data_IF_549215803261
#
_entry.id   IF_549215803261
#
_cell.length_a   1.000
_cell.length_b   1.000
_cell.length_c   1.000
_cell.angle_alpha   90.00
_cell.angle_beta   90.00
_cell.angle_gamma   90.00
#
_symmetry.space_group_name_H-M   'P 1'
#
loop_
_entity.id
_entity.type
_entity.pdbx_description
1 polymer ?
#
# COMPACT_ATOMS: atom_id res chain seq x y z
N UNK A 1 -5.10 -38.19 -36.63
CA UNK A 1 -5.56 -38.06 -35.13
C UNK A 1 -4.58 -37.20 -34.01
N UNK A 2 -3.13 -37.92 -34.54
CA UNK A 2 -1.86 -36.69 -33.80
C UNK A 2 -2.07 -35.26 -33.75
N UNK A 3 -2.60 -34.81 -35.58
CA UNK A 3 -2.55 -33.20 -35.39
C UNK A 3 -3.65 -32.62 -34.67
N UNK A 4 -4.83 -33.26 -34.36
CA UNK A 4 -5.78 -32.30 -33.36
C UNK A 4 -4.99 -32.38 -32.07
N UNK A 5 -3.94 -33.34 -31.51
CA UNK A 5 -3.58 -33.43 -30.29
C UNK A 5 -2.36 -32.60 -30.00
N UNK A 6 -1.49 -32.24 -31.14
CA UNK A 6 -0.52 -31.14 -31.51
C UNK A 6 -1.21 -30.04 -31.43
N UNK A 7 -2.12 -29.71 -31.56
CA UNK A 7 -3.06 -28.29 -32.16
C UNK A 7 -3.43 -28.08 -30.88
N UNK A 8 -3.63 -28.80 -29.48
CA UNK A 8 -4.26 -28.65 -28.73
C UNK A 8 -3.44 -28.00 -27.63
N UNK A 9 -2.29 -28.84 -27.58
CA UNK A 9 -0.89 -29.14 -27.32
C UNK A 9 -0.30 -27.60 -27.21
N UNK A 10 -0.34 -26.65 -28.70
CA UNK A 10 0.31 -25.78 -28.86
C UNK A 10 -0.63 -24.93 -28.31
N UNK A 11 -1.84 -24.56 -28.06
CA UNK A 11 -2.70 -23.63 -27.93
C UNK A 11 -2.66 -23.71 -26.38
N UNK A 12 -2.44 -24.88 -25.68
CA UNK A 12 -2.53 -24.68 -24.11
C UNK A 12 -0.97 -24.06 -23.65
N UNK A 13 -0.01 -24.33 -24.19
CA UNK A 13 1.26 -23.31 -24.45
C UNK A 13 1.24 -22.13 -24.94
N UNK A 14 0.55 -21.62 -26.02
CA UNK A 14 0.67 -20.40 -26.01
C UNK A 14 -0.15 -19.62 -25.49
N UNK A 15 -1.50 -20.16 -24.62
CA UNK A 15 -2.30 -19.34 -23.58
C UNK A 15 -1.61 -19.39 -22.29
N UNK A 16 -0.77 -20.50 -22.01
CA UNK A 16 0.04 -20.41 -20.71
C UNK A 16 1.27 -19.17 -21.12
N UNK A 17 2.08 -19.09 -21.92
CA UNK A 17 2.38 -17.71 -22.51
C UNK A 17 2.41 -16.58 -22.47
N UNK A 18 1.07 -16.47 -22.96
CA UNK A 18 0.26 -15.36 -23.06
C UNK A 18 0.12 -14.79 -21.66
N UNK A 19 -0.93 -15.46 -20.93
CA UNK A 19 -1.00 -15.11 -19.40
C UNK A 19 -0.38 -15.28 -18.90
N UNK A 20 1.24 -15.89 -18.69
CA UNK A 20 2.50 -15.42 -17.90
C UNK A 20 3.09 -14.23 -18.76
N UNK A 21 3.37 -13.76 -20.22
CA UNK A 21 3.45 -12.49 -20.17
C UNK A 21 2.73 -11.40 -20.02
N UNK A 22 1.62 -11.55 -19.82
CA UNK A 22 0.33 -10.65 -19.10
C UNK A 22 0.35 -10.41 -17.47
N UNK A 23 1.04 -11.76 -17.03
CA UNK A 23 0.76 -11.45 -15.37
C UNK A 23 1.98 -10.78 -15.17
N UNK A 24 3.00 -10.32 -15.85
CA UNK A 24 3.64 -9.45 -15.37
C UNK A 24 3.51 -8.27 -15.66
N UNK A 25 3.08 -8.04 -16.79
CA UNK A 25 2.30 -6.91 -17.28
C UNK A 25 0.84 -6.44 -15.60
N UNK A 26 0.50 -6.98 -15.81
CA UNK A 26 -0.89 -7.29 -14.79
C UNK A 26 -0.57 -6.98 -13.37
N UNK A 27 0.54 -7.18 -12.58
CA UNK A 27 1.04 -6.37 -11.52
C UNK A 27 1.08 -4.91 -11.70
N UNK A 28 0.30 -4.06 -11.30
CA UNK A 28 0.76 -3.08 -10.99
C UNK A 28 2.05 -2.57 -10.08
N UNK A 29 2.71 -2.42 -10.59
CA UNK A 29 4.31 -2.06 -10.23
C UNK A 29 3.58 -1.22 -8.67
N UNK A 30 3.43 -1.09 -7.44
CA UNK A 30 3.24 -0.52 -6.76
C UNK A 30 4.58 0.27 -6.60
N UNK A 31 4.54 1.24 -6.83
CA UNK A 31 6.10 2.19 -6.83
C UNK A 31 6.58 1.97 -5.28
N UNK A 32 7.72 1.13 -5.00
CA UNK A 32 8.17 0.82 -3.60
C UNK A 32 9.23 2.66 -3.18
N UNK A 33 8.77 3.30 -4.04
CA UNK A 33 9.72 4.73 -3.99
C UNK A 33 9.27 5.92 -3.03
N UNK A 34 8.67 5.76 -2.17
CA UNK A 34 8.89 6.27 -0.81
C UNK A 34 8.42 5.66 0.31
N UNK A 35 9.16 5.59 1.31
CA UNK A 35 8.87 4.47 2.77
C UNK A 35 8.09 5.89 3.02
N UNK A 36 6.77 5.61 3.06
CA UNK A 36 5.70 6.21 3.95
C UNK A 36 4.78 7.24 3.33
N UNK A 37 4.71 6.80 1.88
CA UNK A 37 3.60 7.40 1.45
C UNK A 37 2.03 6.41 0.75
N UNK A 38 2.33 5.32 0.95
CA UNK A 38 1.53 4.24 0.60
C UNK A 38 0.76 3.85 2.18
N UNK A 39 1.47 4.26 3.27
CA UNK A 39 1.13 3.65 4.92
C UNK A 39 0.38 4.88 5.27
N UNK A 40 -1.14 4.40 5.22
CA UNK A 40 -2.14 5.57 5.49
C UNK A 40 -1.84 4.91 6.94
N UNK A 41 -2.01 5.94 8.29
CA UNK A 41 -2.48 6.06 9.41
C UNK A 41 -3.24 6.95 10.00
N UNK A 42 -4.24 6.46 10.69
CA UNK A 42 -5.13 7.11 10.90
C UNK A 42 -4.36 7.88 12.73
N UNK A 43 -5.30 9.70 11.98
CA UNK A 43 -4.92 10.14 13.22
C UNK A 43 -5.82 9.89 14.39
N UNK A 44 -5.25 9.63 15.36
CA UNK A 44 -6.27 9.31 16.84
C UNK A 44 -6.88 10.81 17.20
N UNK A 45 -6.69 11.77 17.32
CA UNK A 45 -7.98 13.17 17.76
C UNK A 45 -9.20 13.07 16.06
N UNK A 46 -9.00 13.67 14.98
CA UNK A 46 -9.84 13.38 13.92
C UNK A 46 -9.93 12.44 13.30
N UNK A 47 -9.31 11.16 13.60
CA UNK A 47 -9.91 9.93 12.82
C UNK A 47 -9.87 9.99 11.57
N UNK A 48 -9.02 10.96 10.66
CA UNK A 48 -8.57 11.47 9.48
C UNK A 48 -7.28 9.70 9.05
N UNK A 49 -7.41 9.60 7.79
CA UNK A 49 -6.38 8.85 7.65
C UNK A 49 -5.12 9.80 6.34
N UNK A 50 -4.28 9.70 7.43
CA UNK A 50 -2.99 10.66 6.86
C UNK A 50 -1.58 9.55 6.17
N UNK A 51 -0.63 9.87 4.70
CA UNK A 51 -0.09 9.27 4.68
C UNK A 51 1.42 9.37 5.66
N UNK A 52 1.94 8.36 6.18
CA UNK A 52 2.62 8.40 7.16
C UNK A 52 4.34 8.72 6.83
N UNK A 53 4.33 9.39 5.27
CA UNK A 53 5.29 10.54 4.88
C UNK A 53 5.28 11.80 4.80
N UNK A 54 3.57 12.23 4.94
CA UNK A 54 3.56 13.17 5.22
C UNK A 54 3.27 13.71 6.54
N UNK A 55 2.88 12.93 7.74
CA UNK A 55 2.13 12.76 8.73
C UNK A 55 3.14 13.51 9.29
N UNK A 56 2.63 14.30 10.82
CA UNK A 56 3.36 15.17 11.53
C UNK A 56 3.99 14.24 12.64
N UNK A 57 5.07 13.24 12.85
CA UNK A 57 5.26 12.81 13.63
C UNK A 57 5.49 13.02 15.21
N UNK A 58 5.19 12.72 16.54
CA UNK A 58 5.25 12.83 17.90
C UNK A 58 5.51 11.96 18.60
N UNK A 59 6.66 12.11 19.41
CA UNK A 59 7.04 11.05 20.25
C UNK A 59 6.61 11.59 21.72
N UNK A 60 5.20 10.71 22.15
CA UNK A 60 4.56 10.70 23.27
C UNK A 60 4.54 9.48 24.02
N UNK A 61 5.03 9.30 25.36
CA UNK A 61 5.44 7.78 26.47
C UNK A 61 5.78 7.20 25.88
N UNK A 62 6.63 7.61 24.81
CA UNK A 62 7.80 6.50 24.06
C UNK A 62 6.90 5.76 22.95
N UNK A 63 5.88 6.32 22.71
CA UNK A 63 4.89 5.82 21.64
C UNK A 63 5.30 7.12 20.33
N UNK A 64 5.47 6.72 19.00
CA UNK A 64 5.39 7.86 18.32
C UNK A 64 3.80 7.95 17.56
N UNK A 65 3.23 8.81 18.03
CA UNK A 65 2.23 9.34 17.49
C UNK A 65 2.25 10.03 16.04
N UNK A 66 1.04 9.85 14.25
CA UNK A 66 0.90 10.60 13.44
C UNK A 66 -0.45 11.28 13.28
N UNK A 67 -0.27 12.26 13.17
CA UNK A 67 -0.75 13.42 12.89
C UNK A 67 -0.86 14.03 12.05
N UNK A 68 -2.60 14.44 11.23
CA UNK A 68 -2.91 14.85 10.29
C UNK A 68 -1.83 16.32 9.79
N UNK A 69 -2.17 17.34 11.38
CA UNK A 69 -1.94 18.91 11.55
C UNK A 69 -1.28 18.61 12.75
N UNK A 70 -0.50 19.74 12.86
CA UNK A 70 0.00 20.42 14.36
C UNK A 70 -1.38 20.89 15.29
N UNK A 71 -2.39 21.36 14.59
CA UNK A 71 -3.28 21.33 15.84
C UNK A 71 -3.87 20.03 16.27
N UNK A 72 -3.82 18.70 15.42
CA UNK A 72 -4.45 17.65 16.02
C UNK A 72 -3.06 17.09 17.25
N UNK A 73 -1.72 17.39 16.77
CA UNK A 73 -0.99 17.00 17.96
C UNK A 73 -0.76 17.84 19.11
N UNK A 74 -1.20 19.28 19.33
CA UNK A 74 -1.17 19.90 20.03
C UNK A 74 -2.20 19.56 21.03
N UNK A 75 -3.57 19.30 20.57
CA UNK A 75 -5.12 19.07 21.16
C UNK A 75 -4.51 17.50 21.66
N UNK A 76 -4.41 16.40 21.34
CA UNK A 76 -3.29 15.38 21.80
C UNK A 76 -2.33 15.72 22.93
N UNK A 77 -1.29 16.75 23.03
CA UNK A 77 -0.70 16.85 23.78
C UNK A 77 -1.59 17.29 24.86
N UNK A 78 -2.49 18.23 24.75
CA UNK A 78 -3.56 18.88 26.14
C UNK A 78 -4.06 17.59 26.63
N UNK A 79 -4.90 17.00 25.68
CA UNK A 79 -5.85 15.92 26.30
C UNK A 79 -4.59 14.57 27.03
N UNK A 80 -3.61 13.96 26.63
CA UNK A 80 -2.62 13.23 27.29
C UNK A 80 -2.27 13.41 28.67
N UNK A 81 -2.45 14.70 28.86
CA UNK A 81 -1.16 15.81 29.94
C UNK A 81 -2.73 15.94 31.32
N UNK A 82 -3.84 15.76 30.92
CA UNK A 82 -5.04 16.09 32.04
C UNK A 82 -5.53 14.55 32.51
#
# INVERSE_FOLDING_TARGET
>A
MYKIITILILLVILFFMVRRAFREWSQPKLDPATPGKDVMIQDPVCKVYVAAGTAIVQELKGKNYYFCSQDCARHFKLEDVT
#
